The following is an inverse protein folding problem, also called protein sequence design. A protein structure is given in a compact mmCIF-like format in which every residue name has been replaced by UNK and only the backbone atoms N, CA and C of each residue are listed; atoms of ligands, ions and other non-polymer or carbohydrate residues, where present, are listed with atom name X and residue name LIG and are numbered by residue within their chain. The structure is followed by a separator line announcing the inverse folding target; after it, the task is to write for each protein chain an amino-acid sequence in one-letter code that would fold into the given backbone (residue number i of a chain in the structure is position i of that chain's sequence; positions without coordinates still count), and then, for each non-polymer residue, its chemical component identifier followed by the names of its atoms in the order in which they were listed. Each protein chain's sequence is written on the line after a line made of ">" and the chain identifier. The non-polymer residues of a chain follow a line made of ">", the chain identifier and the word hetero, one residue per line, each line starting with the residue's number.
data_IF_621602534416
#
_entry.id   IF_621602534416
#
_cell.length_a   1.000
_cell.length_b   1.000
_cell.length_c   1.000
_cell.angle_alpha   90.00
_cell.angle_beta   90.00
_cell.angle_gamma   90.00
#
_symmetry.space_group_name_H-M   'P 1'
#
loop_
_entity.id
_entity.type
_entity.pdbx_description
1 polymer ?
#
# COMPACT_ATOMS: atom_id res chain seq x y z
N UNK A 1 14.95 27.21 -3.76
CA UNK A 1 14.83 26.25 -5.21
C UNK A 1 13.22 26.54 -5.80
N UNK A 2 13.56 27.50 -7.18
CA UNK A 2 12.79 27.37 -8.26
C UNK A 2 11.85 26.20 -8.33
N UNK A 3 10.61 26.04 -8.87
CA UNK A 3 9.92 24.57 -9.25
C UNK A 3 10.65 24.45 -10.65
N UNK A 4 10.94 23.08 -10.96
CA UNK A 4 11.54 22.70 -12.12
C UNK A 4 10.60 23.33 -13.13
N UNK A 5 11.21 24.25 -14.28
CA UNK A 5 10.07 24.61 -15.56
C UNK A 5 9.18 23.65 -16.17
N UNK A 6 8.08 22.98 -16.36
CA UNK A 6 7.77 21.64 -16.99
C UNK A 6 7.27 22.68 -18.15
N UNK A 7 8.84 22.60 -19.06
CA UNK A 7 8.54 22.92 -20.32
C UNK A 7 7.51 21.88 -21.32
N UNK A 8 7.22 21.35 -20.85
CA UNK A 8 6.26 20.02 -21.26
C UNK A 8 5.06 19.68 -20.64
N UNK A 9 3.71 20.01 -21.12
CA UNK A 9 2.47 19.64 -20.46
C UNK A 9 2.52 17.97 -20.48
N UNK A 10 3.09 17.18 -19.63
CA UNK A 10 3.38 15.72 -19.29
C UNK A 10 1.45 15.33 -18.93
N UNK A 11 1.16 14.46 -19.53
CA UNK A 11 0.03 14.11 -18.46
C UNK A 11 0.23 13.00 -17.70
N UNK A 12 -0.63 12.34 -16.99
CA UNK A 12 -0.52 11.88 -15.43
C UNK A 12 0.52 10.36 -16.69
N UNK A 13 -0.22 9.61 -17.52
CA UNK A 13 0.37 8.65 -18.04
C UNK A 13 1.89 8.86 -17.81
N UNK A 14 2.52 9.60 -19.22
CA UNK A 14 3.96 10.25 -19.46
C UNK A 14 4.33 10.38 -18.32
N UNK A 15 4.21 10.65 -17.46
CA UNK A 15 4.64 11.28 -15.67
C UNK A 15 5.05 9.50 -15.24
N UNK A 16 4.06 8.64 -15.03
CA UNK A 16 4.48 7.49 -14.95
C UNK A 16 5.16 6.05 -15.25
N UNK A 17 4.99 6.51 -16.84
CA UNK A 17 5.44 5.82 -18.19
C UNK A 17 7.60 6.35 -17.97
N UNK A 18 7.30 7.79 -17.46
CA UNK A 18 8.62 8.51 -17.83
C UNK A 18 9.86 8.27 -16.64
N UNK A 19 8.81 7.49 -15.33
CA UNK A 19 8.93 7.87 -14.11
C UNK A 19 10.08 6.06 -13.74
N UNK A 20 11.78 5.79 -13.39
CA UNK A 20 11.96 5.30 -12.85
C UNK A 20 11.43 4.44 -11.93
N UNK A 21 11.16 3.16 -11.40
CA UNK A 21 11.24 2.52 -9.65
C UNK A 21 11.84 3.55 -8.71
N UNK A 22 13.18 4.27 -8.91
CA UNK A 22 13.54 4.91 -8.02
C UNK A 22 13.14 5.89 -7.80
N UNK A 23 11.91 6.77 -8.23
CA UNK A 23 11.02 8.01 -8.05
C UNK A 23 10.19 7.59 -6.86
N UNK A 24 9.88 6.44 -6.66
CA UNK A 24 8.96 5.91 -5.56
C UNK A 24 9.16 5.98 -4.40
N UNK A 25 9.08 6.56 -3.60
CA UNK A 25 9.11 6.40 -2.10
C UNK A 25 9.16 4.30 -2.01
N UNK A 26 7.84 3.76 -1.85
CA UNK A 26 7.63 2.59 -1.69
C UNK A 26 8.71 1.70 -2.07
N UNK A 27 9.68 2.01 -3.40
CA UNK A 27 10.48 1.34 -3.74
C UNK A 27 12.22 1.33 -3.45
N UNK A 28 11.74 3.15 -2.89
CA UNK A 28 13.24 2.78 -1.83
C UNK A 28 13.35 2.32 -0.91
N UNK A 29 11.80 2.27 0.21
CA UNK A 29 12.41 1.31 1.09
C UNK A 29 11.94 0.69 1.46
N UNK A 30 11.94 -0.55 -0.02
CA UNK A 30 12.19 -1.92 0.02
C UNK A 30 13.18 -2.13 -0.18
N UNK A 31 14.02 -1.36 -1.35
CA UNK A 31 15.25 -2.02 -1.22
C UNK A 31 16.60 -1.56 -1.16
N UNK A 32 16.76 -0.47 0.17
CA UNK A 32 17.52 0.24 1.45
C UNK A 32 18.03 -1.03 2.06
N UNK A 33 19.14 -1.72 2.58
CA UNK A 33 19.76 -2.73 2.73
C UNK A 33 19.07 -1.98 4.40
N UNK A 34 18.78 -1.03 5.33
CA UNK A 34 18.92 -0.66 6.39
C UNK A 34 17.43 0.36 6.32
N UNK A 35 16.87 0.67 7.61
CA UNK A 35 15.76 1.81 8.10
C UNK A 35 16.47 3.05 7.69
N UNK A 36 15.98 3.83 7.50
CA UNK A 36 16.39 5.33 7.50
C UNK A 36 16.70 5.36 9.10
N UNK A 37 18.21 5.88 9.10
CA UNK A 37 18.80 6.42 10.34
C UNK A 37 18.05 7.55 10.78
N UNK A 38 17.62 8.41 11.95
CA UNK A 38 16.64 9.08 12.50
C UNK A 38 18.32 10.20 12.58
N UNK A 39 18.19 11.18 11.64
CA UNK A 39 18.97 12.10 11.60
C UNK A 39 19.26 13.15 12.99
N UNK A 40 19.62 13.55 14.22
CA UNK A 40 19.17 14.06 14.91
C UNK A 40 20.18 15.29 15.24
N UNK A 41 21.47 15.52 14.29
CA UNK A 41 22.42 16.47 14.49
C UNK A 41 22.18 17.40 13.11
N UNK A 42 20.89 17.04 12.29
CA UNK A 42 21.03 17.78 10.91
C UNK A 42 19.60 19.05 11.45
N UNK A 43 19.77 20.02 11.88
CA UNK A 43 18.74 20.48 12.44
C UNK A 43 18.28 21.59 10.93
N UNK A 44 19.37 21.87 10.07
CA UNK A 44 19.12 22.80 9.09
C UNK A 44 18.28 22.64 7.71
N UNK A 45 18.03 20.97 7.47
CA UNK A 45 17.25 21.03 5.89
C UNK A 45 16.43 19.82 5.88
N UNK A 46 15.06 20.20 5.93
CA UNK A 46 13.97 18.39 5.74
C UNK A 46 15.17 18.02 4.19
N UNK A 47 15.32 16.55 4.59
CA UNK A 47 15.69 16.20 3.54
C UNK A 47 14.91 15.34 2.73
N UNK A 48 15.01 16.31 1.54
CA UNK A 48 14.41 15.89 0.15
C UNK A 48 13.49 14.98 -0.52
N UNK A 49 15.16 13.92 -0.21
CA UNK A 49 14.76 12.49 -0.55
C UNK A 49 13.93 11.63 0.29
N UNK A 50 13.60 11.90 1.71
CA UNK A 50 12.19 11.32 2.10
C UNK A 50 10.72 11.86 1.71
N UNK A 51 11.00 13.08 0.83
CA UNK A 51 9.61 13.50 0.57
C UNK A 51 8.57 13.07 -0.30
N UNK A 52 7.43 12.57 -0.66
CA UNK A 52 7.09 12.59 -2.05
C UNK A 52 7.30 12.97 -3.21
N UNK A 53 7.80 12.19 -4.17
CA UNK A 53 7.43 12.66 -5.78
C UNK A 53 6.88 13.05 -6.52
N UNK A 54 6.63 14.04 -7.54
CA UNK A 54 5.62 13.59 -8.49
C UNK A 54 5.00 12.36 -8.61
N UNK A 55 5.78 11.57 -9.30
CA UNK A 55 5.66 9.94 -9.42
C UNK A 55 4.47 9.41 -8.34
N UNK A 56 5.30 9.54 -6.88
CA UNK A 56 4.12 9.19 -6.16
C UNK A 56 2.71 9.74 -5.95
N UNK A 57 2.61 10.86 -6.14
CA UNK A 57 1.34 11.79 -6.08
C UNK A 57 0.83 11.46 -7.22
N UNK A 58 1.16 11.35 -8.67
CA UNK A 58 0.33 10.81 -9.25
C UNK A 58 -0.22 9.07 -9.25
N UNK A 59 0.57 8.42 -8.84
CA UNK A 59 0.81 7.16 -8.68
C UNK A 59 -0.80 6.50 -7.71
N UNK A 60 -0.16 7.72 -6.63
CA UNK A 60 -1.87 8.09 -5.52
C UNK A 60 -2.67 8.45 -5.88
N UNK A 61 -2.99 9.18 -6.62
CA UNK A 61 -4.53 9.54 -7.69
C UNK A 61 -4.68 8.96 -8.41
N UNK A 62 -4.13 8.09 -9.11
CA UNK A 62 -4.67 6.53 -10.00
C UNK A 62 -5.09 5.47 -9.21
N UNK A 63 -4.47 5.56 -8.03
CA UNK A 63 -5.20 4.57 -6.70
C UNK A 63 -6.09 5.37 -6.14
N UNK A 64 -6.47 6.14 -5.76
CA UNK A 64 -7.81 6.73 -5.73
C UNK A 64 -8.69 6.51 -6.89
N UNK A 65 -8.28 6.64 -8.01
CA UNK A 65 -9.27 6.38 -9.06
C UNK A 65 -9.52 5.32 -9.54
N UNK A 66 -8.87 4.33 -8.89
CA UNK A 66 -9.05 3.29 -9.04
C UNK A 66 -10.28 2.34 -7.86
N UNK A 67 -10.00 3.01 -6.61
CA UNK A 67 -11.05 2.89 -5.67
C UNK A 67 -12.76 3.46 -6.36
N UNK A 68 -12.55 5.05 -6.76
CA UNK A 68 -13.54 5.32 -7.99
C UNK A 68 -14.17 3.96 -8.77
N UNK A 69 -13.49 3.77 -9.91
CA UNK A 69 -14.09 2.50 -10.74
C UNK A 69 -14.05 1.09 -10.11
N UNK A 70 -14.02 1.00 -8.78
CA UNK A 70 -14.18 -0.71 -7.92
C UNK A 70 -15.50 -0.06 -7.12
N UNK A 71 -15.98 1.38 -6.92
CA UNK A 71 -17.52 0.90 -6.41
C UNK A 71 -18.11 1.29 -7.31
N UNK A 72 -17.86 2.08 -8.40
CA UNK A 72 -19.06 1.64 -9.37
C UNK A 72 -19.20 0.81 -9.96
N UNK A 73 -18.20 0.05 -10.25
CA UNK A 73 -18.61 -1.31 -10.73
C UNK A 73 -18.70 -2.45 -9.56
N UNK A 74 -19.23 -2.34 -8.51
CA UNK A 74 -19.57 -2.85 -6.99
C UNK A 74 -20.70 -2.77 -7.39
N UNK A 75 -21.38 -1.34 -7.73
CA UNK A 75 -23.04 -0.71 -7.30
C UNK A 75 -23.31 -0.99 -9.03
N UNK A 76 -22.95 -0.89 -10.03
CA UNK A 76 -23.70 -1.70 -11.46
C UNK A 76 -23.23 -0.43 -12.32
N UNK A 77 -23.05 0.38 -11.54
CA UNK A 77 -22.82 1.98 -12.61
C UNK A 77 -21.53 2.73 -12.94
N UNK A 78 -22.17 3.13 -14.15
CA UNK A 78 -21.45 3.84 -14.94
C UNK A 78 -20.43 5.32 -14.17
N UNK A 79 -21.18 5.96 -13.80
CA UNK A 79 -21.02 7.49 -12.99
C UNK A 79 -20.71 7.47 -11.44
N UNK A 80 -19.90 8.50 -11.42
CA UNK A 80 -19.56 8.71 -9.50
C UNK A 80 -21.19 9.12 -9.44
N UNK A 81 -22.54 8.16 -8.66
CA UNK A 81 -23.20 8.44 -8.29
C UNK A 81 -23.42 9.33 -7.21
N UNK A 82 -23.81 10.77 -6.87
CA UNK A 82 -24.07 11.94 -6.05
C UNK A 82 -25.00 10.92 -4.75
N UNK A 83 -26.10 10.70 -5.54
CA UNK A 83 -27.16 10.34 -4.72
C UNK A 83 -27.76 8.47 -4.95
N UNK A 84 -27.05 7.86 -4.11
CA UNK A 84 -27.80 6.38 -4.33
C UNK A 84 -28.57 6.25 -3.65
N UNK A 85 -28.77 4.93 -4.16
CA UNK A 85 -30.88 4.40 -3.80
C UNK A 85 -30.42 3.73 -2.74
N UNK A 86 -31.07 3.60 -1.62
CA UNK A 86 -30.98 2.84 -0.49
C UNK A 86 -30.43 1.33 -0.54
N UNK A 87 -31.16 0.85 -1.43
CA UNK A 87 -30.39 -0.86 -2.06
C UNK A 87 -28.73 -0.65 -2.07
N UNK A 88 -28.46 0.34 -2.79
CA UNK A 88 -27.16 1.03 -3.48
C UNK A 88 -26.58 1.19 -2.20
N UNK A 89 -26.39 1.71 -1.15
CA UNK A 89 -26.38 2.29 0.40
C UNK A 89 -26.00 0.64 0.98
N UNK A 90 -27.12 -0.29 0.85
CA UNK A 90 -26.79 -1.48 1.35
C UNK A 90 -25.66 -2.67 1.14
N UNK A 91 -25.69 -2.92 -0.65
CA UNK A 91 -24.50 -3.29 -1.06
C UNK A 91 -23.31 -2.85 -0.88
N UNK A 92 -22.72 -1.58 -1.16
CA UNK A 92 -22.04 -0.87 -0.48
C UNK A 92 -21.45 -0.91 0.72
N UNK A 93 -22.12 -1.13 1.57
CA UNK A 93 -21.77 -1.62 3.19
C UNK A 93 -21.76 -2.85 3.21
N UNK A 94 -22.16 -4.14 2.65
CA UNK A 94 -21.83 -5.57 2.39
C UNK A 94 -20.66 -5.37 2.13
N UNK A 95 -20.33 -4.91 1.11
CA UNK A 95 -18.95 -5.04 -0.09
C UNK A 95 -17.55 -4.17 1.03
N UNK A 96 -17.87 -3.31 1.99
CA UNK A 96 -17.13 -3.11 2.87
C UNK A 96 -16.50 -3.52 3.92
N UNK A 97 -17.30 -4.34 4.82
CA UNK A 97 -17.65 -5.36 5.36
C UNK A 97 -16.59 -6.67 5.22
N UNK A 98 -16.58 -6.85 3.74
CA UNK A 98 -16.29 -8.21 3.46
C UNK A 98 -14.88 -7.93 2.76
N UNK A 99 -14.86 -6.25 2.76
CA UNK A 99 -12.90 -6.19 2.54
C UNK A 99 -12.52 -6.33 3.43
N UNK A 100 -12.72 -5.38 4.88
CA UNK A 100 -12.39 -5.15 6.06
C UNK A 100 -12.21 -6.91 6.70
N UNK A 101 -12.92 -7.89 6.35
CA UNK A 101 -12.80 -9.26 6.53
C UNK A 101 -11.40 -9.97 5.78
N UNK A 102 -11.33 -9.82 4.76
CA UNK A 102 -10.07 -10.26 3.81
C UNK A 102 -8.90 -9.37 4.24
N UNK A 103 -9.02 -8.22 4.11
CA UNK A 103 -7.77 -7.27 4.81
C UNK A 103 -7.16 -7.76 6.31
N UNK A 104 -8.55 -8.48 7.44
CA UNK A 104 -7.72 -9.11 8.66
C UNK A 104 -7.56 -10.15 8.44
N UNK A 105 -8.22 -11.10 7.21
CA UNK A 105 -7.47 -12.81 7.03
C UNK A 105 -5.97 -12.44 6.69
N UNK A 106 -5.68 -11.08 5.40
CA UNK A 106 -4.56 -11.08 4.99
C UNK A 106 -3.38 -10.83 5.84
N UNK A 107 -3.94 -9.76 6.90
CA UNK A 107 -2.69 -9.11 8.30
C UNK A 107 -2.55 -10.42 9.19
N UNK A 108 -3.74 -11.39 9.32
CA UNK A 108 -3.38 -12.66 10.01
C UNK A 108 -2.41 -13.28 9.82
N UNK A 109 -2.23 -13.76 8.31
CA UNK A 109 -1.67 -14.55 7.66
C UNK A 109 -0.76 -14.06 7.16
N UNK A 110 0.14 -12.76 7.46
CA UNK A 110 1.18 -12.67 7.57
C UNK A 110 2.10 -12.09 8.52
N UNK A 111 1.24 -12.40 10.09
CA UNK A 111 1.14 -12.56 10.66
C UNK A 111 2.15 -13.78 11.68
N UNK A 112 1.40 -14.63 11.30
CA UNK A 112 1.81 -16.23 11.14
C UNK A 112 2.56 -16.59 10.80
N UNK A 113 3.17 -15.96 8.86
CA UNK A 113 4.13 -16.16 8.53
C UNK A 113 5.43 -15.13 9.31
N UNK A 114 5.00 -14.49 9.97
CA UNK A 114 6.41 -13.57 10.23
C UNK A 114 6.79 -14.15 12.10
N UNK A 115 6.03 -14.54 12.52
CA UNK A 115 6.03 -15.37 13.89
C UNK A 115 7.18 -16.67 13.70
N UNK A 116 6.87 -17.30 12.48
CA UNK A 116 7.73 -18.62 12.18
C UNK A 116 9.08 -18.05 11.86
N UNK A 117 9.39 -16.67 11.50
CA UNK A 117 10.49 -16.39 11.08
C UNK A 117 11.22 -14.88 12.07
N UNK A 118 10.48 -14.87 12.87
CA UNK A 118 11.75 -13.53 14.19
C UNK A 118 11.06 -14.17 15.29
N UNK A 119 11.80 -14.54 16.47
CA UNK A 119 11.34 -14.82 17.32
C UNK A 119 12.53 -13.08 18.51
N UNK A 120 11.91 -12.12 18.05
CA UNK A 120 11.95 -11.05 19.24
C UNK A 120 11.04 -10.30 19.87
N UNK A 121 11.22 -9.95 21.16
CA UNK A 121 10.62 -9.94 21.78
C UNK A 121 10.43 -7.99 21.22
N UNK A 122 9.67 -7.08 20.55
CA UNK A 122 9.26 -5.97 20.69
C UNK A 122 9.57 -5.11 22.07
N UNK A 123 10.32 -4.63 22.48
CA UNK A 123 10.25 -3.22 23.45
C UNK A 123 9.56 -2.10 22.66
N UNK A 124 9.13 -1.15 23.10
CA UNK A 124 8.52 0.24 22.27
C UNK A 124 10.18 1.07 21.89
N UNK A 125 11.11 0.70 22.76
CA UNK A 125 12.91 1.44 22.08
C UNK A 125 13.19 0.38 21.11
N UNK A 126 12.28 -0.91 20.75
CA UNK A 126 12.80 -1.87 19.83
C UNK A 126 12.20 -1.31 18.29
N UNK A 127 11.41 -0.38 17.96
CA UNK A 127 11.12 0.24 17.05
C UNK A 127 11.94 0.44 16.04
N UNK A 128 13.41 1.32 16.35
CA UNK A 128 14.23 2.06 16.02
C UNK A 128 15.44 0.57 15.54
N UNK A 129 15.41 -0.19 16.46
CA UNK A 129 16.04 -1.23 16.09
C UNK A 129 15.66 -2.43 15.31
N UNK A 130 14.27 -2.43 14.84
CA UNK A 130 14.32 -3.17 14.01
C UNK A 130 14.48 -3.39 13.07
N UNK A 131 15.32 -4.52 12.46
CA UNK A 131 16.27 -4.71 11.18
C UNK A 131 14.98 -5.81 10.31
N UNK A 132 14.94 -4.89 9.29
CA UNK A 132 14.27 -5.40 8.00
C UNK A 132 14.25 -6.89 7.87
N UNK A 133 12.93 -7.56 8.00
CA UNK A 133 12.96 -8.71 7.41
C UNK A 133 13.19 -9.13 6.32
N UNK A 134 14.43 -9.36 5.10
CA UNK A 134 14.24 -9.55 4.02
C UNK A 134 13.39 -11.03 3.75
N UNK A 135 13.03 -12.06 4.33
CA UNK A 135 11.84 -13.40 4.40
C UNK A 135 10.93 -12.24 4.23
N UNK A 136 10.24 -11.88 5.30
CA UNK A 136 9.14 -10.76 4.56
C UNK A 136 9.06 -9.86 3.32
N UNK A 137 9.74 -9.12 3.40
CA UNK A 137 9.94 -8.30 2.30
C UNK A 137 10.06 -9.27 0.94
N UNK A 138 10.45 -10.10 0.74
CA UNK A 138 10.96 -11.56 -0.31
C UNK A 138 9.23 -11.51 -0.30
N UNK A 139 8.18 -11.87 0.38
CA UNK A 139 7.36 -12.77 0.44
C UNK A 139 6.57 -11.52 -0.09
N UNK A 140 6.14 -10.57 0.24
CA UNK A 140 5.91 -9.58 0.01
C UNK A 140 5.94 -8.87 -1.44
N UNK A 141 7.16 -8.97 -2.19
CA UNK A 141 7.17 -8.30 -3.55
C UNK A 141 6.79 -9.75 -3.93
N UNK A 142 6.04 -10.98 -3.59
CA UNK A 142 5.44 -11.95 -4.47
C UNK A 142 4.01 -12.03 -4.48
N UNK A 143 3.46 -11.64 -4.03
CA UNK A 143 2.11 -11.35 -3.95
C UNK A 143 1.63 -9.62 -3.99
N UNK A 144 0.21 -9.71 -4.14
CA UNK A 144 -0.70 -8.38 -4.63
C UNK A 144 -1.74 -8.75 -3.93
N UNK A 145 -2.03 -8.41 -3.53
CA UNK A 145 -3.48 -7.94 -2.51
C UNK A 145 -4.34 -7.62 -3.43
N UNK A 146 -5.50 -8.16 -3.19
CA UNK A 146 -6.97 -7.52 -4.27
C UNK A 146 -7.19 -6.42 -4.11
N UNK A 147 -7.65 -5.34 -4.82
CA UNK A 147 -8.38 -3.90 -5.08
C UNK A 147 -8.69 -3.46 -3.78
N UNK A 148 -9.52 -4.09 -3.24
CA UNK A 148 -10.47 -3.70 -1.97
C UNK A 148 -9.74 -4.14 -0.36
N UNK A 149 -8.95 -4.70 -0.44
CA UNK A 149 -8.00 -5.31 0.48
C UNK A 149 -6.84 -4.13 0.77
N UNK A 150 -6.54 -4.24 -0.64
CA UNK A 150 -5.57 -2.26 -0.94
C UNK A 150 -6.43 -1.47 -0.31
N UNK A 151 -7.34 -1.17 -0.56
CA UNK A 151 -8.28 -0.42 0.01
C UNK A 151 -8.77 0.21 1.58
N UNK A 152 -8.92 -0.79 2.07
CA UNK A 152 -8.73 -0.97 3.64
C UNK A 152 -7.19 -0.67 3.97
N UNK A 153 -6.45 -1.02 3.52
CA UNK A 153 -4.82 -1.06 4.08
C UNK A 153 -4.77 0.63 3.92
N UNK A 154 -4.74 0.96 2.79
CA UNK A 154 -4.70 2.58 2.45
C UNK A 154 -5.78 3.28 3.58
N UNK A 155 -6.88 3.13 3.04
CA UNK A 155 -7.64 3.53 4.56
C UNK A 155 -7.19 3.61 6.17
N UNK A 156 -6.51 2.76 6.57
CA UNK A 156 -6.01 2.42 7.49
C UNK A 156 -4.98 3.77 7.77
N UNK A 157 -4.00 3.54 6.94
CA UNK A 157 -2.89 4.13 6.74
C UNK A 157 -2.80 5.78 7.17
N UNK A 158 -4.49 6.01 6.52
CA UNK A 158 -4.83 7.74 6.70
C UNK A 158 -4.45 7.92 8.46
N UNK A 159 -4.78 7.39 9.26
CA UNK A 159 -4.74 7.13 10.66
C UNK A 159 -2.99 6.94 11.16
N UNK A 160 -2.36 7.01 10.72
CA UNK A 160 -0.97 7.10 10.93
C UNK A 160 -0.69 6.40 12.87
N UNK A 161 -1.07 7.05 13.26
CA UNK A 161 -0.88 6.45 15.10
C UNK A 161 -1.75 5.48 15.19
N UNK A 162 -3.03 5.21 14.94
CA UNK A 162 -3.87 4.14 15.36
C UNK A 162 -3.04 2.46 14.16
N UNK A 163 -2.33 2.99 13.09
CA UNK A 163 -1.85 2.00 12.18
C UNK A 163 -0.59 1.52 13.13
N UNK A 164 0.48 2.39 13.41
CA UNK A 164 1.45 2.47 14.30
C UNK A 164 1.18 1.24 15.27
N UNK A 165 0.07 2.12 16.26
CA UNK A 165 0.46 0.97 17.70
C UNK A 165 -0.96 0.08 17.75
N UNK A 166 -1.23 -0.30 16.80
CA UNK A 166 -2.21 -1.86 16.10
C UNK A 166 -0.90 -2.75 16.26
N UNK A 167 -0.38 -2.67 15.47
CA UNK A 167 1.35 -3.41 15.09
C UNK A 167 1.99 -3.45 16.03
N UNK A 168 2.45 -2.06 16.93
CA UNK A 168 3.22 -2.61 18.06
C UNK A 168 2.90 -3.39 19.05
N UNK A 169 1.27 -3.19 19.15
CA UNK A 169 1.02 -3.52 20.45
C UNK A 169 0.96 -5.46 20.10
N UNK A 170 0.98 -5.93 18.88
CA UNK A 170 0.76 -7.43 18.20
C UNK A 170 1.97 -7.73 18.01
N UNK A 171 3.32 -7.03 18.14
CA UNK A 171 4.49 -8.09 17.75
C UNK A 171 4.33 -8.04 15.91
N UNK A 172 3.91 -7.25 15.57
CA UNK A 172 4.03 -6.90 14.10
C UNK A 172 4.47 -6.21 13.06
N UNK A 173 5.33 -4.66 14.11
CA UNK A 173 5.75 -4.19 13.70
C UNK A 173 6.60 -4.35 12.43
N UNK A 174 7.27 -5.03 11.75
CA UNK A 174 7.36 -5.55 10.24
C UNK A 174 6.39 -4.68 9.22
N UNK A 175 5.20 -5.48 9.59
CA UNK A 175 4.12 -4.90 8.46
C UNK A 175 4.07 -3.37 8.33
N UNK A 176 4.06 -3.20 9.61
CA UNK A 176 3.29 -1.53 9.79
C UNK A 176 4.65 -0.53 9.28
N UNK A 177 5.93 -1.35 9.34
CA UNK A 177 7.42 -0.83 8.88
C UNK A 177 7.36 -1.26 7.17
N UNK A 178 6.62 -2.17 6.67
CA UNK A 178 6.47 -2.34 5.39
C UNK A 178 5.65 -1.02 4.13
N UNK A 179 6.09 -0.55 3.25
CA UNK A 179 5.53 0.92 3.40
C UNK A 179 4.41 0.08 2.17
N UNK A 180 2.89 0.26 1.88
CA UNK A 180 2.01 0.18 0.74
C UNK A 180 3.03 0.29 -0.39
N UNK A 181 3.04 -0.61 -1.29
CA UNK A 181 3.97 -1.14 -2.42
C UNK A 181 3.39 -0.18 -3.80
N UNK A 182 3.07 0.97 -3.53
CA UNK A 182 3.00 2.53 -4.70
C UNK A 182 3.57 1.69 -5.76
N UNK A 183 4.75 1.79 -5.93
CA UNK A 183 5.26 1.49 -6.82
C UNK A 183 4.84 0.06 -7.75
N UNK A 184 4.53 -0.13 -7.25
CA UNK A 184 3.80 -1.95 -7.74
C UNK A 184 2.30 -1.81 -8.32
N UNK A 185 1.82 -1.29 -7.23
CA UNK A 185 0.58 -1.04 -7.19
C UNK A 185 0.04 0.07 -8.75
N UNK A 186 0.67 0.99 -8.93
CA UNK A 186 0.44 1.87 -10.22
C UNK A 186 0.23 0.91 -11.51
N UNK A 187 1.11 -0.06 -11.25
CA UNK A 187 1.41 -0.94 -12.64
C UNK A 187 0.36 -1.70 -12.68
N UNK A 188 -0.38 -2.17 -11.83
CA UNK A 188 -1.61 -3.30 -11.76
C UNK A 188 -2.67 -2.44 -12.22
N UNK A 189 -2.98 -0.91 -12.31
CA UNK A 189 -4.59 -0.16 -12.60
C UNK A 189 -3.77 -0.27 -14.04
N UNK A 190 -5.19 0.30 -15.21
CA UNK A 190 -5.29 0.59 -16.51
C UNK A 190 -5.43 1.73 -16.24
N UNK A 191 -4.35 2.53 -17.16
CA UNK A 191 -4.31 3.75 -17.40
C UNK A 191 -5.99 4.65 -18.08
N UNK A 192 -6.76 3.72 -18.88
CA UNK A 192 -8.22 4.65 -19.22
C UNK A 192 -9.09 4.09 -18.05
N UNK A 193 -9.32 2.40 -17.98
CA UNK A 193 -10.33 2.42 -17.63
C UNK A 193 -10.32 2.34 -15.69
N UNK A 194 -9.24 2.59 -15.28
CA UNK A 194 -8.75 2.09 -13.81
C UNK A 194 -8.97 0.92 -13.09
N UNK A 195 -9.26 -0.21 -14.26
CA UNK A 195 -9.37 -1.05 -13.09
C UNK A 195 -8.28 -1.71 -12.68
N UNK A 196 -8.15 -2.51 -12.14
CA UNK A 196 -7.34 -3.26 -11.07
C UNK A 196 -6.87 -4.78 -11.79
N UNK A 197 -5.77 -4.59 -12.05
CA UNK A 197 -5.57 -5.68 -13.36
C UNK A 197 -4.30 -6.42 -12.78
N UNK A 198 -4.36 -7.26 -11.77
CA UNK A 198 -3.16 -8.46 -11.45
C UNK A 198 -2.49 -9.12 -11.99
N UNK A 199 -1.21 -8.95 -12.44
CA UNK A 199 -0.26 -10.49 -13.43
C UNK A 199 -0.93 -11.86 -12.37
N UNK A 200 -1.46 -12.67 -13.01
CA UNK A 200 -1.87 -14.19 -13.30
C UNK A 200 -0.73 -14.40 -11.57
N UNK A 201 0.46 -14.71 -11.27
CA UNK A 201 1.60 -14.93 -10.55
C UNK A 201 0.95 -14.45 -9.22
N UNK A 202 1.08 -13.20 -8.98
CA UNK A 202 0.79 -12.86 -8.25
C UNK A 202 -0.66 -12.66 -7.36
N UNK A 203 -1.46 -12.57 -8.18
CA UNK A 203 -2.93 -13.14 -7.38
C UNK A 203 -3.09 -14.67 -7.20
N UNK A 204 -2.38 -15.36 -7.98
CA UNK A 204 -2.19 -16.92 -7.47
C UNK A 204 -1.75 -17.03 -5.84
N UNK A 205 -0.47 -16.59 -5.77
CA UNK A 205 0.68 -16.70 -4.92
C UNK A 205 0.23 -15.65 -3.61
N UNK A 206 -0.68 -14.51 -3.97
CA UNK A 206 -1.84 -14.03 -2.84
C UNK A 206 -2.98 -14.98 -2.52
N UNK A 207 -3.48 -16.01 -2.85
CA UNK A 207 -4.57 -16.69 -2.96
C UNK A 207 -4.06 -18.08 -2.09
N UNK A 208 -2.89 -18.37 -2.72
CA UNK A 208 -2.16 -20.13 -1.75
C UNK A 208 -1.79 -19.55 -0.54
N UNK A 209 -1.07 -18.06 -0.58
CA UNK A 209 -0.91 -17.43 0.89
C UNK A 209 -1.65 -17.53 1.79
N UNK A 210 -2.62 -16.80 1.50
CA UNK A 210 -4.08 -16.13 2.49
C UNK A 210 -4.58 -18.12 3.26
N UNK A 211 -4.67 -18.91 1.79
CA UNK A 211 -5.00 -20.37 1.63
C UNK A 211 -4.34 -21.40 3.16
N UNK A 212 -3.22 -21.10 3.13
CA UNK A 212 -1.95 -21.43 3.92
C UNK A 212 -2.41 -21.24 5.33
N UNK A 213 -2.91 -20.00 5.29
CA UNK A 213 -3.52 -19.69 6.96
C UNK A 213 -4.57 -19.50 7.85
N UNK A 214 -5.72 -19.99 6.47
CA UNK A 214 -7.07 -19.81 6.90
C UNK A 214 -7.69 -21.14 7.24
N UNK A 215 -7.03 -22.39 7.28
CA UNK A 215 -6.98 -23.65 8.52
C UNK A 215 -6.92 -23.16 9.64
#
# INVERSE_FOLDING_TARGET
>A
MDPPRYNQVLDFIAILEQSDPAAFQSYNYSTQKEYPSIQRDKITDINSKGLPTIADVVAHLKLLKAFGALKAKVLGTSKVIKDLEPAQHKYWQVFLTNAVRRFIIFVSALRKYSCDTVSTVVREDTFFKVIKNKKFESMMSQIMPPLDVIMVWHAFLLNPKTFYDSFTRTDFIVFAKYPLPLDRIHGCIDNTTFEFNVPEIYRENYSKFVAIFHQ
#
